data_IF_621965389018
#
_entry.id   IF_621965389018
#
_cell.length_a   1.000
_cell.length_b   1.000
_cell.length_c   1.000
_cell.angle_alpha   90.00
_cell.angle_beta   90.00
_cell.angle_gamma   90.00
#
_symmetry.space_group_name_H-M   'P 1'
#
loop_
_entity.id
_entity.type
_entity.pdbx_description
1 polymer ?
#
# COMPACT_ATOMS: atom_id res chain seq x y z
N UNK A 1 -43.09 43.20 6.56
CA UNK A 1 -42.30 43.64 5.34
C UNK A 1 -40.85 44.67 5.87
N UNK A 2 -39.90 44.30 6.34
CA UNK A 2 -38.39 44.88 7.07
C UNK A 2 -37.54 44.21 6.12
N UNK A 3 -37.04 45.81 5.25
CA UNK A 3 -35.77 45.58 4.49
C UNK A 3 -34.43 45.67 4.95
N UNK A 4 -33.51 44.27 5.29
CA UNK A 4 -32.23 44.14 5.81
C UNK A 4 -30.84 44.57 4.59
N UNK A 5 -30.34 45.79 5.15
CA UNK A 5 -29.33 46.39 3.65
C UNK A 5 -28.21 45.81 4.42
N UNK A 6 -27.58 45.04 3.43
CA UNK A 6 -25.93 44.32 3.67
C UNK A 6 -25.14 44.90 2.60
N UNK A 7 -24.44 45.89 2.98
CA UNK A 7 -23.22 46.23 1.94
C UNK A 7 -22.01 45.13 2.25
N UNK A 8 -21.52 44.46 1.32
CA UNK A 8 -20.71 44.02 1.36
C UNK A 8 -19.63 44.49 0.18
N UNK A 9 -18.59 45.02 0.70
CA UNK A 9 -17.58 45.73 -1.27
C UNK A 9 -16.94 44.58 -1.53
N UNK A 10 -16.73 44.32 -3.21
CA UNK A 10 -15.89 43.77 -3.60
C UNK A 10 -14.69 44.30 -4.45
N UNK A 11 -13.62 44.04 -4.27
CA UNK A 11 -12.36 45.16 -4.57
C UNK A 11 -11.65 44.23 -4.97
N UNK A 12 -10.54 44.46 -5.99
CA UNK A 12 -9.44 44.06 -6.80
C UNK A 12 -9.68 42.53 -7.87
N UNK A 13 -10.08 42.56 -9.20
CA UNK A 13 -9.19 42.77 -9.94
C UNK A 13 -8.35 41.59 -10.59
N UNK A 14 -8.52 40.97 -11.99
CA UNK A 14 -7.78 40.22 -12.04
C UNK A 14 -6.37 41.17 -12.88
N UNK A 15 -5.34 39.92 -12.99
CA UNK A 15 -4.49 40.09 -14.25
C UNK A 15 -3.50 38.83 -14.18
N UNK A 16 -3.33 38.14 -15.04
CA UNK A 16 -2.18 37.47 -15.33
C UNK A 16 -0.90 36.39 -14.93
N UNK A 17 -1.20 35.29 -15.98
CA UNK A 17 -0.54 35.19 -16.90
C UNK A 17 0.92 34.83 -16.85
N UNK A 18 1.69 33.49 -17.92
CA UNK A 18 3.09 33.31 -17.68
C UNK A 18 3.26 31.99 -17.01
N UNK A 19 3.21 30.82 -17.08
CA UNK A 19 4.14 29.90 -18.54
C UNK A 19 5.56 30.14 -18.09
N UNK A 20 6.10 29.02 -16.86
CA UNK A 20 7.74 28.74 -17.24
C UNK A 20 7.83 27.20 -16.52
N UNK A 21 7.98 26.63 -17.51
CA UNK A 21 7.63 25.26 -17.44
C UNK A 21 8.46 25.02 -19.13
N UNK A 22 10.26 25.21 -18.65
CA UNK A 22 11.61 25.02 -19.15
C UNK A 22 13.27 25.19 -18.31
N UNK A 23 14.07 24.40 -19.05
CA UNK A 23 15.22 24.97 -18.29
C UNK A 23 15.71 24.31 -16.87
N UNK A 24 16.33 23.39 -16.86
CA UNK A 24 17.68 23.35 -15.69
C UNK A 24 17.55 21.68 -16.43
N UNK A 25 18.25 21.71 -17.48
CA UNK A 25 19.93 20.82 -18.40
C UNK A 25 20.28 22.06 -18.64
N UNK A 26 22.02 21.81 -18.83
CA UNK A 26 23.23 22.64 -19.32
C UNK A 26 23.78 23.49 -18.02
N UNK A 27 24.88 22.79 -17.91
CA UNK A 27 25.78 23.50 -16.49
C UNK A 27 26.53 22.30 -15.59
N UNK A 28 26.98 21.40 -16.26
CA UNK A 28 28.94 22.24 -15.98
C UNK A 28 29.70 21.49 -17.09
N UNK A 29 29.93 21.66 -18.22
CA UNK A 29 30.68 21.53 -19.42
C UNK A 29 32.19 22.48 -19.18
N UNK A 30 32.58 22.70 -18.08
CA UNK A 30 34.06 23.93 -17.94
C UNK A 30 34.94 22.91 -17.64
N UNK A 31 35.49 21.81 -17.60
CA UNK A 31 36.93 21.73 -16.73
C UNK A 31 37.83 21.18 -18.06
N UNK A 32 38.36 21.41 -19.25
CA UNK A 32 39.55 21.51 -19.79
C UNK A 32 40.87 22.28 -19.85
N UNK A 33 42.05 22.52 -19.62
CA UNK A 33 43.20 23.16 -19.38
C UNK A 33 44.28 23.66 -18.23
N UNK A 34 45.05 23.66 -18.33
CA UNK A 34 46.29 23.60 -17.31
C UNK A 34 46.41 22.27 -16.56
N UNK A 35 47.37 21.21 -16.49
CA UNK A 35 48.82 21.45 -16.70
C UNK A 35 49.40 20.58 -16.08
N UNK A 36 50.70 19.58 -17.24
CA UNK A 36 51.52 18.76 -15.77
C UNK A 36 51.35 18.84 -14.85
N UNK A 37 52.37 17.76 -14.65
CA UNK A 37 53.48 16.99 -13.53
C UNK A 37 53.79 15.73 -13.23
N UNK A 38 55.14 15.02 -13.90
CA UNK A 38 54.53 13.55 -13.96
C UNK A 38 55.91 13.08 -12.38
N UNK A 39 54.57 12.32 -11.76
CA UNK A 39 55.51 11.60 -10.63
C UNK A 39 55.63 10.30 -11.03
N UNK A 40 56.87 9.58 -11.17
CA UNK A 40 56.60 8.21 -11.59
C UNK A 40 56.65 7.25 -10.08
N UNK A 41 56.13 6.15 -9.95
CA UNK A 41 56.59 5.03 -9.18
C UNK A 41 55.89 3.55 -8.89
N UNK A 42 56.11 2.40 -9.69
CA UNK A 42 56.65 1.25 -8.76
C UNK A 42 55.00 0.31 -9.23
N UNK A 43 55.41 -0.20 -10.40
CA UNK A 43 55.26 -1.45 -10.70
C UNK A 43 54.85 -2.19 -9.11
N UNK A 44 53.55 -2.43 -9.20
CA UNK A 44 53.16 -3.97 -8.24
C UNK A 44 52.13 -4.48 -9.27
N UNK A 45 53.01 -5.59 -9.61
CA UNK A 45 51.90 -6.59 -10.49
C UNK A 45 50.75 -7.20 -9.28
N UNK A 46 49.69 -6.69 -8.80
CA UNK A 46 48.71 -7.41 -8.23
C UNK A 46 48.00 -8.26 -9.33
N UNK A 47 48.32 -9.33 -9.13
CA UNK A 47 47.76 -10.66 -9.53
C UNK A 47 46.17 -10.41 -9.36
N UNK A 48 45.10 -9.64 -9.75
CA UNK A 48 43.82 -9.90 -9.42
C UNK A 48 43.01 -11.32 -9.56
N UNK A 49 43.41 -11.81 -8.41
CA UNK A 49 42.18 -13.31 -8.81
C UNK A 49 41.06 -12.40 -9.61
N UNK A 50 40.59 -13.46 -10.48
CA UNK A 50 39.55 -13.19 -11.21
C UNK A 50 38.53 -12.93 -10.18
N UNK A 51 37.29 -11.92 -9.55
CA UNK A 51 36.67 -12.39 -9.30
C UNK A 51 35.70 -12.53 -10.15
N UNK A 52 35.27 -13.74 -10.79
CA UNK A 52 34.10 -14.43 -10.89
C UNK A 52 32.76 -13.91 -10.51
N UNK A 53 32.44 -12.77 -10.52
CA UNK A 53 31.04 -12.34 -10.06
C UNK A 53 30.23 -13.47 -10.59
N UNK A 54 30.39 -14.62 -10.33
CA UNK A 54 28.94 -15.28 -10.10
C UNK A 54 27.74 -14.39 -9.79
N UNK A 55 27.14 -14.05 -10.78
CA UNK A 55 25.40 -13.27 -11.02
C UNK A 55 24.97 -14.39 -10.70
N UNK A 56 24.45 -15.34 -9.59
CA UNK A 56 23.40 -15.94 -9.12
C UNK A 56 22.00 -15.49 -9.86
N UNK A 57 21.87 -15.58 -11.05
CA UNK A 57 20.86 -15.32 -11.54
C UNK A 57 20.01 -16.17 -10.93
N UNK A 58 19.69 -16.29 -9.67
CA UNK A 58 17.91 -16.60 -9.09
C UNK A 58 17.09 -16.12 -10.02
N UNK A 59 16.53 -17.45 -10.98
CA UNK A 59 15.33 -16.91 -11.65
C UNK A 59 14.03 -16.79 -10.62
N UNK A 60 13.97 -15.13 -10.05
CA UNK A 60 13.32 -14.55 -9.28
C UNK A 60 11.72 -15.12 -9.33
N UNK A 61 11.57 -16.38 -9.04
CA UNK A 61 9.60 -16.39 -9.62
C UNK A 61 8.83 -15.87 -9.18
N UNK A 62 8.29 -14.91 -9.94
CA UNK A 62 7.22 -14.04 -10.21
C UNK A 62 5.83 -14.15 -9.67
N UNK A 63 5.35 -13.81 -8.60
CA UNK A 63 4.33 -14.28 -8.19
C UNK A 63 2.81 -13.63 -8.73
N UNK A 64 2.24 -13.62 -9.25
CA UNK A 64 1.00 -12.86 -9.55
C UNK A 64 -0.26 -12.63 -8.21
N UNK A 65 -0.54 -11.53 -8.25
CA UNK A 65 -1.44 -11.43 -6.72
C UNK A 65 -2.57 -10.75 -6.83
N UNK A 66 -3.69 -11.53 -6.64
CA UNK A 66 -5.15 -9.89 -6.96
C UNK A 66 -5.46 -9.59 -6.02
N UNK A 67 -5.55 -8.48 -5.37
CA UNK A 67 -6.29 -7.58 -4.46
C UNK A 67 -7.60 -6.76 -4.91
N UNK A 68 -8.11 -7.14 -4.00
CA UNK A 68 -9.64 -6.98 -4.14
C UNK A 68 -9.91 -5.58 -3.34
N UNK A 69 -10.16 -4.78 -4.27
CA UNK A 69 -10.52 -3.00 -3.35
C UNK A 69 -12.42 -2.21 -3.53
N UNK A 70 -12.94 -2.51 -2.61
CA UNK A 70 -13.82 -1.94 -3.03
C UNK A 70 -14.25 -0.86 -4.13
N UNK A 71 -15.79 -1.01 -4.49
CA UNK A 71 -15.94 0.07 -5.24
C UNK A 71 -16.76 1.59 -4.42
N UNK A 72 -16.17 2.54 -4.68
CA UNK A 72 -16.94 3.75 -4.39
C UNK A 72 -18.37 3.39 -4.12
N UNK A 73 -18.92 4.07 -3.16
CA UNK A 73 -20.63 3.86 -2.55
C UNK A 73 -20.98 4.80 -4.13
N UNK A 74 -20.95 5.83 -4.74
CA UNK A 74 -21.47 6.46 -5.49
C UNK A 74 -21.35 5.58 -6.84
N UNK A 75 -20.57 4.31 -7.12
CA UNK A 75 -21.06 3.74 -7.81
C UNK A 75 -21.20 2.69 -7.35
N UNK A 76 -21.68 1.95 -6.67
CA UNK A 76 -22.24 0.80 -6.29
C UNK A 76 -23.03 0.70 -5.22
N UNK A 77 -24.03 0.38 -4.99
CA UNK A 77 -24.96 0.56 -3.66
C UNK A 77 -24.55 -0.92 -3.41
N UNK A 78 -23.60 -2.06 -3.12
CA UNK A 78 -23.46 -2.96 -2.47
C UNK A 78 -21.97 -2.51 -1.86
N UNK A 79 -22.03 -3.13 -0.18
CA UNK A 79 -20.56 -2.65 0.38
C UNK A 79 -19.64 -3.80 0.18
N UNK A 80 -20.18 -5.04 -0.73
CA UNK A 80 -19.70 -6.15 -0.96
C UNK A 80 -19.03 -6.13 -2.14
N UNK A 81 -19.37 -5.04 -2.93
CA UNK A 81 -18.54 -5.10 -4.25
C UNK A 81 -16.84 -4.41 -4.61
N UNK A 82 -16.37 -5.37 -5.39
CA UNK A 82 -14.94 -5.42 -5.21
C UNK A 82 -14.44 -5.83 -6.49
N UNK A 83 -13.60 -4.58 -7.14
CA UNK A 83 -12.45 -5.00 -8.67
C UNK A 83 -11.21 -5.72 -7.76
N UNK A 84 -10.93 -6.84 -8.79
CA UNK A 84 -9.86 -7.24 -8.49
C UNK A 84 -8.57 -6.17 -9.12
N UNK A 85 -7.27 -6.13 -8.69
CA UNK A 85 -6.32 -5.84 -9.19
C UNK A 85 -5.19 -6.44 -8.72
N UNK A 86 -4.49 -6.74 -10.36
CA UNK A 86 -3.48 -7.46 -10.19
C UNK A 86 -2.08 -6.42 -9.54
N UNK A 87 -0.84 -7.70 -8.87
CA UNK A 87 0.19 -7.37 -8.53
C UNK A 87 1.41 -7.93 -8.68
N UNK A 88 2.61 -7.71 -8.44
CA UNK A 88 3.80 -8.93 -8.85
C UNK A 88 4.23 -8.68 -7.70
N UNK A 89 4.86 -9.84 -7.10
CA UNK A 89 6.12 -10.34 -6.13
C UNK A 89 7.20 -11.15 -6.24
N UNK A 90 7.88 -10.68 -5.68
CA UNK A 90 9.55 -12.00 -5.82
C UNK A 90 8.62 -12.79 -4.07
N UNK A 91 7.70 -12.46 -3.36
CA UNK A 91 8.13 -12.94 -1.69
C UNK A 91 7.40 -14.04 -2.08
N UNK A 92 7.95 -15.27 -0.88
CA UNK A 92 7.19 -16.38 -0.98
C UNK A 92 6.07 -16.07 -0.04
N UNK A 93 5.87 -15.18 0.75
CA UNK A 93 4.79 -14.69 1.23
C UNK A 93 3.82 -13.85 0.73
N UNK A 94 3.56 -14.61 -0.18
CA UNK A 94 2.35 -14.14 -1.41
C UNK A 94 0.78 -13.33 -0.26
N UNK A 95 0.44 -14.36 0.51
CA UNK A 95 -0.93 -13.86 1.28
C UNK A 95 0.04 -12.86 2.16
N UNK A 96 0.82 -12.44 2.90
CA UNK A 96 1.00 -11.78 3.58
C UNK A 96 0.99 -10.25 2.67
N UNK A 97 2.03 -10.30 1.80
CA UNK A 97 2.04 -9.13 0.45
C UNK A 97 0.65 -8.46 -0.10
N UNK A 98 -0.12 -9.70 -0.36
CA UNK A 98 -1.52 -9.13 -0.68
C UNK A 98 -2.42 -8.58 0.74
N UNK A 99 -2.27 -8.41 1.89
CA UNK A 99 -2.73 -8.01 2.68
C UNK A 99 -1.90 -6.17 2.90
N UNK A 100 -0.22 -6.55 2.49
CA UNK A 100 0.26 -5.14 2.96
C UNK A 100 -0.01 -4.59 1.82
N UNK A 101 -0.69 -4.66 0.32
CA UNK A 101 -0.96 -3.96 -0.82
C UNK A 101 -2.32 -3.39 -0.43
N UNK A 102 -3.39 -4.44 0.41
CA UNK A 102 -4.44 -4.27 0.67
C UNK A 102 -4.41 -2.49 1.78
N UNK A 103 -3.81 -2.69 2.79
CA UNK A 103 -3.17 -1.33 3.58
C UNK A 103 -2.74 -0.21 2.72
N UNK A 104 -1.89 -0.60 1.90
CA UNK A 104 -1.36 0.26 1.37
C UNK A 104 -2.52 1.11 0.19
N UNK A 105 -3.59 0.06 -0.19
CA UNK A 105 -4.91 1.03 -1.01
C UNK A 105 -4.64 1.21 -2.46
N UNK A 106 -5.51 1.50 -2.99
CA UNK A 106 -5.18 1.51 -4.83
C UNK A 106 -4.62 2.73 -4.73
N UNK A 107 -3.97 2.56 -6.34
CA UNK A 107 -3.07 3.70 -7.10
C UNK A 107 -3.58 5.11 -7.10
N UNK A 108 -3.34 5.84 -7.61
CA UNK A 108 -3.80 6.90 -7.98
C UNK A 108 -4.91 6.73 -9.14
N UNK A 109 -4.38 6.03 -10.06
CA UNK A 109 -5.00 5.28 -11.39
C UNK A 109 -5.87 4.33 -11.11
N UNK A 110 -6.28 4.16 -10.22
CA UNK A 110 -7.35 2.97 -9.65
C UNK A 110 -8.36 4.00 -8.79
N UNK A 111 -8.12 5.03 -8.02
CA UNK A 111 -8.73 6.00 -7.49
C UNK A 111 -9.54 6.53 -8.14
N UNK A 112 -8.75 6.74 -9.66
CA UNK A 112 -9.62 7.48 -10.64
C UNK A 112 -10.89 6.63 -11.28
N UNK A 113 -11.39 5.26 -11.57
CA UNK A 113 -11.53 4.21 -11.71
C UNK A 113 -12.55 4.26 -10.44
N UNK A 114 -12.52 4.76 -9.32
CA UNK A 114 -13.86 4.41 -8.40
C UNK A 114 -13.32 3.97 -7.65
N UNK A 115 -11.93 2.75 -7.12
CA UNK A 115 -11.85 2.12 -6.55
C UNK A 115 -11.46 2.90 -5.11
N UNK A 116 -11.41 2.67 -3.77
CA UNK A 116 -11.24 3.22 -2.70
C UNK A 116 -10.77 1.87 -1.76
N UNK A 117 -9.88 2.36 -0.45
CA UNK A 117 -9.03 1.95 0.39
C UNK A 117 -10.17 1.54 1.15
N UNK A 118 -9.94 -0.24 1.35
CA UNK A 118 -10.49 -0.42 2.67
C UNK A 118 -10.10 -0.39 4.27
N UNK A 119 -8.93 0.17 3.94
CA UNK A 119 -8.56 -0.40 5.32
C UNK A 119 -7.89 0.82 5.70
N UNK A 120 -8.12 1.66 6.72
CA UNK A 120 -7.49 2.83 7.49
C UNK A 120 -7.03 2.46 8.79
N UNK A 121 -5.74 2.20 9.02
CA UNK A 121 -5.28 2.01 10.41
C UNK A 121 -4.86 3.65 11.34
N UNK A 122 -5.18 3.18 12.34
CA UNK A 122 -4.62 4.91 13.27
C UNK A 122 -4.29 4.42 14.60
N UNK A 123 -3.15 4.69 15.11
CA UNK A 123 -2.91 4.93 16.79
C UNK A 123 -1.36 3.99 16.56
N UNK A 124 -1.01 3.79 17.64
CA UNK A 124 0.35 2.60 17.75
C UNK A 124 0.22 1.49 17.72
N UNK A 125 1.01 0.94 16.97
CA UNK A 125 1.23 -0.81 16.82
C UNK A 125 1.15 -1.70 18.32
N UNK A 126 1.00 -2.41 19.01
CA UNK A 126 0.89 -3.51 19.46
C UNK A 126 2.03 -4.18 19.91
N UNK A 127 2.54 -4.23 18.46
CA UNK A 127 3.30 -5.81 18.02
C UNK A 127 4.80 -5.15 16.71
N UNK A 128 4.48 -4.24 16.74
CA UNK A 128 5.63 -3.35 16.29
C UNK A 128 5.53 -3.38 14.05
N UNK A 129 4.24 -4.25 13.77
CA UNK A 129 4.03 -4.05 12.80
C UNK A 129 2.45 -3.77 12.37
N UNK A 130 2.11 -3.46 11.22
CA UNK A 130 0.64 -3.44 10.61
C UNK A 130 -0.61 -4.61 11.34
N UNK A 131 0.06 -5.40 11.13
CA UNK A 131 -1.02 -7.02 11.81
C UNK A 131 0.32 -8.00 11.50
N UNK A 132 -0.33 -8.75 12.12
CA UNK A 132 0.04 -10.67 12.08
C UNK A 132 -0.79 -11.29 11.72
N UNK A 133 -0.21 -12.28 10.27
CA UNK A 133 -1.20 -13.34 9.63
C UNK A 133 -0.13 -14.46 9.89
N UNK A 134 -1.00 -15.42 10.23
CA UNK A 134 -0.97 -16.84 10.63
C UNK A 134 -1.81 -18.15 9.93
N UNK A 135 -1.08 -18.93 9.05
CA UNK A 135 -1.39 -19.77 8.15
C UNK A 135 -1.18 -21.17 8.97
N UNK A 136 -2.57 -21.96 9.45
CA UNK A 136 -2.52 -22.90 10.19
C UNK A 136 -3.51 -23.91 9.55
N UNK A 137 -3.53 -24.81 8.96
CA UNK A 137 -4.69 -26.38 8.60
C UNK A 137 -5.80 -25.70 8.06
N UNK A 138 -5.29 -24.51 7.10
CA UNK A 138 -6.00 -24.07 6.07
C UNK A 138 -6.88 -22.79 6.62
N UNK A 139 -6.64 -22.57 7.87
CA UNK A 139 -7.34 -21.39 8.43
C UNK A 139 -5.70 -20.28 8.39
N UNK A 140 -6.98 -18.76 7.48
CA UNK A 140 -6.02 -17.85 7.79
C UNK A 140 -6.81 -16.98 8.90
N UNK A 141 -5.07 -16.42 9.97
CA UNK A 141 -5.93 -15.71 11.26
C UNK A 141 -4.93 -14.21 10.76
N UNK A 142 -5.63 -13.05 10.57
CA UNK A 142 -5.15 -12.14 10.25
C UNK A 142 -5.58 -11.08 11.92
N UNK A 143 -4.66 -10.61 12.38
CA UNK A 143 -4.66 -10.02 13.64
C UNK A 143 -4.06 -8.14 13.35
N UNK A 144 -5.05 -7.42 12.97
CA UNK A 144 -4.61 -6.23 13.07
C UNK A 144 -3.40 -5.66 14.51
N UNK A 145 -2.31 -5.15 14.34
CA UNK A 145 -1.54 -4.53 15.23
C UNK A 145 -1.91 -3.14 15.79
N UNK A 146 -2.69 -2.65 14.73
CA UNK A 146 -3.27 -1.20 14.81
C UNK A 146 -4.60 -1.08 14.98
N UNK A 147 -5.32 0.27 15.84
CA UNK A 147 -6.93 0.24 15.93
C UNK A 147 -7.38 0.71 13.77
N UNK A 148 -7.87 -0.26 13.85
CA UNK A 148 -9.27 -0.42 12.54
C UNK A 148 -10.36 0.35 12.66
N UNK A 149 -9.89 1.57 11.84
CA UNK A 149 -10.51 3.01 11.73
C UNK A 149 -12.19 2.83 11.04
N UNK A 150 -13.42 2.48 11.34
CA UNK A 150 -14.11 2.35 10.54
C UNK A 150 -15.07 3.58 10.73
N UNK A 151 -16.14 3.52 9.80
CA UNK A 151 -17.19 4.80 9.77
C UNK A 151 -18.40 3.95 9.88
N UNK A 152 -18.28 2.71 10.60
CA UNK A 152 -19.76 2.07 10.71
C UNK A 152 -20.10 0.71 9.34
N UNK A 153 -21.07 0.24 9.78
CA UNK A 153 -21.71 -1.03 9.01
C UNK A 153 -21.02 -1.23 7.85
N UNK A 154 -21.51 -0.19 6.60
CA UNK A 154 -20.87 -0.31 5.62
C UNK A 154 -19.32 -0.12 5.19
N UNK A 155 -18.63 0.61 5.69
CA UNK A 155 -16.88 0.58 6.08
C UNK A 155 -16.61 -1.03 6.47
N UNK A 156 -17.00 -1.40 7.52
CA UNK A 156 -17.06 -3.30 8.25
C UNK A 156 -17.22 -3.83 6.74
N UNK A 157 -18.19 -3.87 6.46
CA UNK A 157 -18.42 -4.81 5.43
C UNK A 157 -17.47 -4.85 4.09
N UNK A 158 -17.18 -3.35 3.56
CA UNK A 158 -16.38 -3.08 2.74
C UNK A 158 -14.92 -3.73 3.43
N UNK A 159 -14.26 -3.52 4.57
CA UNK A 159 -13.20 -3.87 4.56
C UNK A 159 -13.01 -5.60 4.61
N UNK A 160 -14.00 -5.91 5.47
CA UNK A 160 -14.36 -7.67 5.69
C UNK A 160 -14.04 -8.52 4.02
N UNK A 161 -15.19 -7.90 3.31
CA UNK A 161 -15.14 -8.50 1.41
C UNK A 161 -14.10 -8.03 1.70
N UNK A 162 -13.24 -7.21 1.39
CA UNK A 162 -12.11 -7.25 0.58
C UNK A 162 -10.73 -7.94 1.11
N UNK A 163 -11.06 -8.32 2.65
CA UNK A 163 -9.76 -9.25 2.95
C UNK A 163 -9.87 -10.58 2.79
N UNK A 164 -11.36 -10.77 3.08
CA UNK A 164 -12.19 -12.38 2.94
C UNK A 164 -11.93 -12.75 1.12
N UNK A 165 -12.48 -12.02 -0.09
CA UNK A 165 -12.03 -11.92 -1.60
C UNK A 165 -10.48 -12.00 -1.53
N UNK A 166 -9.67 -11.51 -0.91
CA UNK A 166 -8.50 -11.26 -1.10
C UNK A 166 -7.89 -12.25 -0.59
N UNK A 167 -7.83 -13.24 0.63
CA UNK A 167 -7.25 -13.93 1.00
C UNK A 167 -7.80 -15.56 0.49
N UNK A 168 -9.01 -15.46 0.00
CA UNK A 168 -9.68 -16.96 -0.26
C UNK A 168 -9.37 -16.96 -1.81
N UNK A 169 -8.62 -16.31 -2.57
CA UNK A 169 -7.89 -16.47 -3.59
C UNK A 169 -7.10 -17.79 -3.73
N UNK A 170 -6.51 -18.18 -2.57
CA UNK A 170 -4.85 -18.88 -1.95
C UNK A 170 -6.22 -20.11 -2.11
N UNK A 171 -5.87 -21.36 -2.69
CA UNK A 171 -6.87 -22.75 -2.69
C UNK A 171 -6.48 -23.33 -1.15
N UNK A 172 -5.04 -23.17 -0.73
CA UNK A 172 -4.92 -23.83 0.76
C UNK A 172 -5.66 -22.88 1.76
N UNK A 173 -6.33 -21.73 1.70
CA UNK A 173 -7.01 -21.23 2.70
C UNK A 173 -8.83 -21.41 2.50
N UNK A 174 -8.95 -22.00 3.47
CA UNK A 174 -10.29 -22.68 3.58
C UNK A 174 -11.23 -21.45 4.32
N UNK A 175 -11.03 -20.97 5.27
CA UNK A 175 -11.42 -20.34 6.60
C UNK A 175 -10.29 -19.32 7.00
N UNK A 176 -10.96 -18.00 7.07
CA UNK A 176 -10.63 -16.55 7.86
C UNK A 176 -11.06 -16.58 8.63
N UNK A 177 -10.28 -15.80 9.84
CA UNK A 177 -10.17 -15.37 11.00
C UNK A 177 -10.02 -13.81 11.13
N UNK A 178 -10.81 -13.04 11.47
CA UNK A 178 -10.28 -11.51 11.59
C UNK A 178 -10.10 -11.06 12.71
N UNK A 179 -8.91 -10.55 13.46
CA UNK A 179 -8.91 -9.95 14.94
C UNK A 179 -8.49 -8.51 14.77
N UNK A 180 -8.95 -7.77 15.77
CA UNK A 180 -9.15 -6.86 15.88
C UNK A 180 -7.29 -6.81 17.18
N UNK A 181 -7.21 -5.07 17.69
CA UNK A 181 -5.46 -5.07 18.18
C UNK A 181 -5.93 -5.60 19.19
N UNK A 182 -6.77 -5.88 19.68
CA UNK A 182 -6.59 -6.73 21.38
C UNK A 182 -6.97 -8.02 21.24
N UNK A 183 -6.94 -8.58 20.00
CA UNK A 183 -6.89 -10.00 19.45
C UNK A 183 -8.69 -10.41 19.67
N UNK A 184 -9.06 -9.83 19.90
CA UNK A 184 -11.06 -9.95 19.85
C UNK A 184 -11.25 -10.01 18.49
N UNK A 185 -12.92 -10.71 18.36
CA UNK A 185 -13.28 -10.43 16.86
C UNK A 185 -13.12 -9.72 16.27
N UNK A 186 -13.26 -9.11 14.59
CA UNK A 186 -13.05 -7.79 14.07
C UNK A 186 -14.23 -7.52 14.32
N UNK A 187 -14.68 -6.45 14.25
CA UNK A 187 -16.23 -5.55 14.11
C UNK A 187 -16.91 -6.64 15.26
N UNK A 188 -16.38 -7.01 16.33
CA UNK A 188 -17.87 -7.53 17.05
C UNK A 188 -18.29 -6.57 18.56
N UNK A 189 -19.39 -6.07 17.83
CA UNK A 189 -20.02 -4.87 18.57
C UNK A 189 -20.50 -5.49 20.16
N UNK A 190 -20.67 -6.77 20.75
CA UNK A 190 -20.87 -7.43 21.32
C UNK A 190 -20.58 -8.38 22.55
N UNK A 191 -18.72 -8.55 22.06
CA UNK A 191 -17.72 -8.89 22.58
C UNK A 191 -18.34 -10.40 22.55
N UNK A 192 -18.89 -11.36 21.79
CA UNK A 192 -19.04 -12.60 21.88
C UNK A 192 -17.88 -13.20 21.32
N UNK A 193 -17.11 -12.46 20.73
CA UNK A 193 -15.98 -13.67 20.31
C UNK A 193 -16.18 -14.81 19.58
N UNK A 194 -17.37 -14.29 18.42
CA UNK A 194 -17.76 -16.00 17.66
C UNK A 194 -16.70 -16.37 16.56
N UNK A 195 -16.21 -15.86 15.99
CA UNK A 195 -14.84 -16.00 14.92
C UNK A 195 -14.16 -16.82 15.73
N UNK A 196 -13.84 -16.70 17.01
CA UNK A 196 -12.74 -17.91 17.52
C UNK A 196 -13.23 -18.85 17.85
N UNK A 197 -14.31 -19.33 18.01
CA UNK A 197 -15.38 -20.54 18.44
C UNK A 197 -14.48 -22.24 17.90
N UNK A 198 -13.81 -21.48 16.50
CA UNK A 198 -12.85 -22.95 15.87
C UNK A 198 -11.43 -22.40 15.43
N UNK A 199 -11.01 -21.64 16.70
CA UNK A 199 -9.46 -21.54 16.20
C UNK A 199 -8.77 -23.03 16.47
N UNK A 200 -7.63 -23.35 15.50
CA UNK A 200 -7.19 -24.54 15.68
C UNK A 200 -6.21 -24.27 16.62
#
# INVERSE_FOLDING_TARGET
MSLIKLRYGFGARASEVDRSFEAMNYLLAIYWLLGLTTASLNNRNFIAKPIISTSINQDQKQHQVKIFFPIAPKLSQSFTDTQAVLRITNSLGVARFAIEQLIKGPTKLEKQVGLIAPIKLIGQSNCGENFKLSLTQGVAILQFCQTVLTGGVGDDARLTTSIQKTLSQFPTINQIILLNQDGGCLNDLKGDNSCQKNLP
#
